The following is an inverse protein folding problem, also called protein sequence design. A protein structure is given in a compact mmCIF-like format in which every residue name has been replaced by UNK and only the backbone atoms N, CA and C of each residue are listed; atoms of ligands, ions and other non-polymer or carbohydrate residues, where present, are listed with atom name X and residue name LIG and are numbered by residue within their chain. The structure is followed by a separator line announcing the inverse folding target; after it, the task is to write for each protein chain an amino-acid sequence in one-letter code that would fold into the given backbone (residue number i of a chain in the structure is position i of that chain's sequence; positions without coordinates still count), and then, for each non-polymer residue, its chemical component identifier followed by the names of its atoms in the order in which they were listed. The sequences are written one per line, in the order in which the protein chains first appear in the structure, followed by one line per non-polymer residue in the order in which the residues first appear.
data_IF_338144735895
#
_entry.id   IF_338144735895
#
_cell.length_a   1.000
_cell.length_b   1.000
_cell.length_c   1.000
_cell.angle_alpha   90.00
_cell.angle_beta   90.00
_cell.angle_gamma   90.00
#
_symmetry.space_group_name_H-M   'P 1'
#
loop_
_entity.id
_entity.type
_entity.pdbx_description
1 polymer ?
#
# COMPACT_ATOMS: atom_id res chain seq x y z
N UNK A 1 18.71 -11.19 28.71
CA UNK A 1 18.79 -12.42 27.35
C UNK A 1 19.30 -11.35 26.54
N UNK A 2 20.55 -12.84 26.07
CA UNK A 2 21.14 -11.80 25.09
C UNK A 2 20.90 -11.70 23.63
N UNK A 3 21.03 -10.05 23.58
CA UNK A 3 20.99 -9.32 21.61
C UNK A 3 21.86 -10.09 20.65
N UNK A 4 20.94 -10.77 19.95
CA UNK A 4 21.36 -11.28 18.54
C UNK A 4 22.14 -10.03 17.71
N UNK A 5 21.70 -8.72 18.14
CA UNK A 5 21.77 -7.85 17.22
C UNK A 5 21.36 -8.18 15.75
N UNK A 6 20.11 -8.87 15.80
CA UNK A 6 19.35 -8.65 14.68
C UNK A 6 17.66 -8.48 14.48
N UNK A 7 17.11 -7.93 13.29
CA UNK A 7 15.87 -7.32 13.69
C UNK A 7 15.15 -8.19 12.44
N UNK A 8 14.04 -8.86 12.79
CA UNK A 8 13.33 -9.51 11.82
C UNK A 8 12.37 -8.28 10.81
N UNK A 9 12.38 -8.94 9.74
CA UNK A 9 11.15 -7.85 8.61
C UNK A 9 10.42 -8.56 8.19
N UNK A 10 9.06 -8.59 8.58
CA UNK A 10 8.15 -9.64 7.47
C UNK A 10 7.89 -8.58 6.88
N UNK A 11 7.75 -8.85 5.32
CA UNK A 11 7.01 -8.09 3.94
C UNK A 11 6.36 -9.50 3.21
N UNK A 12 5.17 -8.68 2.51
CA UNK A 12 3.58 -9.36 1.91
C UNK A 12 4.62 -10.15 0.51
N UNK A 13 5.47 -9.09 -0.08
CA UNK A 13 5.74 -9.34 -1.42
C UNK A 13 6.66 -8.67 -1.45
N UNK A 14 7.89 -9.42 -1.49
CA UNK A 14 9.39 -9.10 -1.73
C UNK A 14 10.03 -8.27 -3.15
N UNK A 15 8.68 -9.62 -4.17
CA UNK A 15 8.50 -8.86 -5.68
C UNK A 15 8.02 -7.15 -6.09
N UNK A 16 7.19 -6.74 -4.93
CA UNK A 16 6.87 -5.73 -5.28
C UNK A 16 7.76 -4.37 -4.87
N UNK A 17 7.46 -3.68 -5.79
CA UNK A 17 8.82 -2.31 -5.82
C UNK A 17 8.68 -1.60 -4.38
N UNK A 18 7.35 -1.14 -3.73
CA UNK A 18 7.05 -0.18 -2.47
C UNK A 18 7.45 -1.54 -1.61
N UNK A 19 7.37 -2.22 -1.23
CA UNK A 19 7.93 -3.41 -0.10
C UNK A 19 9.46 -3.48 -0.33
N UNK A 20 9.83 -3.69 -1.27
CA UNK A 20 11.47 -3.85 -1.75
C UNK A 20 12.61 -2.75 -1.12
N UNK A 21 11.57 -1.41 -1.52
CA UNK A 21 12.27 -0.11 -1.55
C UNK A 21 11.89 0.22 0.31
N UNK A 22 11.01 0.05 1.18
CA UNK A 22 10.85 -0.13 2.56
C UNK A 22 11.81 -0.98 2.92
N UNK A 23 12.01 -2.38 2.59
CA UNK A 23 12.87 -3.12 3.16
C UNK A 23 14.64 -2.74 3.03
N UNK A 24 15.19 -1.73 2.25
CA UNK A 24 15.92 -1.25 1.99
C UNK A 24 16.24 0.10 2.63
N UNK A 25 15.37 0.83 2.87
CA UNK A 25 15.54 1.66 3.64
C UNK A 25 15.39 1.43 5.09
N UNK A 26 14.99 0.00 5.61
CA UNK A 26 14.82 -0.14 7.22
C UNK A 26 16.30 -0.91 7.22
N UNK A 27 17.30 -1.55 6.00
CA UNK A 27 17.94 -1.64 6.12
C UNK A 27 19.24 -1.01 6.16
N UNK A 28 19.30 0.30 5.53
CA UNK A 28 19.91 1.18 5.85
C UNK A 28 19.86 2.01 7.29
N UNK A 29 19.19 1.84 7.51
CA UNK A 29 19.00 2.39 9.64
C UNK A 29 19.57 1.56 10.28
N UNK A 30 19.00 -0.17 10.28
CA UNK A 30 20.18 -0.94 10.84
C UNK A 30 21.28 -0.69 10.58
N UNK A 31 21.83 -0.80 9.14
CA UNK A 31 23.64 -0.60 9.24
C UNK A 31 23.93 0.50 10.03
N UNK A 32 23.37 1.86 10.25
CA UNK A 32 23.79 2.23 10.82
C UNK A 32 23.84 2.36 12.43
N UNK A 33 23.10 1.16 12.73
CA UNK A 33 22.79 0.89 14.10
C UNK A 33 23.56 -0.18 13.99
N UNK A 34 24.42 -0.72 13.29
CA UNK A 34 25.25 -1.86 12.95
C UNK A 34 24.30 -3.26 13.79
N UNK A 35 22.69 -3.40 12.88
CA UNK A 35 21.99 -4.48 13.26
C UNK A 35 21.98 -5.20 11.62
N UNK A 36 21.81 -6.40 11.96
CA UNK A 36 21.45 -7.16 10.22
C UNK A 36 19.81 -7.02 10.34
N UNK A 37 19.29 -7.61 9.13
CA UNK A 37 18.19 -8.20 9.05
C UNK A 37 17.82 -8.83 8.63
N UNK A 38 17.08 -10.29 8.93
CA UNK A 38 16.34 -10.96 7.99
C UNK A 38 14.92 -10.97 7.67
N UNK A 39 15.46 -10.51 6.32
CA UNK A 39 14.28 -10.31 5.72
C UNK A 39 12.95 -11.83 5.23
N UNK A 40 11.83 -11.94 5.51
CA UNK A 40 10.51 -12.94 5.50
C UNK A 40 9.69 -12.23 4.55
N UNK A 41 9.48 -13.12 3.76
CA UNK A 41 8.64 -13.03 2.73
C UNK A 41 7.29 -13.61 3.04
N UNK A 42 6.21 -13.29 3.39
CA UNK A 42 4.81 -13.73 3.83
C UNK A 42 3.87 -13.95 2.31
N UNK A 43 4.16 -13.58 1.67
CA UNK A 43 3.51 -14.12 -0.11
C UNK A 43 1.84 -13.92 0.31
N UNK A 44 1.81 -12.46 0.99
CA UNK A 44 0.29 -12.21 1.08
C UNK A 44 -0.49 -13.29 1.40
N UNK A 45 -0.06 -14.46 1.79
CA UNK A 45 -0.62 -16.06 2.75
C UNK A 45 -0.90 -15.90 4.37
N UNK A 46 -1.74 -15.94 4.77
CA UNK A 46 -1.97 -16.05 6.07
C UNK A 46 -1.03 -17.34 6.54
N UNK A 47 -1.38 -18.44 6.52
CA UNK A 47 -0.60 -19.40 7.13
C UNK A 47 0.87 -19.04 6.88
N UNK A 48 1.28 -18.90 5.80
CA UNK A 48 3.08 -18.56 5.40
C UNK A 48 3.15 -17.42 6.65
N UNK A 49 2.11 -16.26 6.46
CA UNK A 49 3.20 -14.97 7.44
C UNK A 49 2.76 -15.65 9.46
N UNK A 50 2.59 -16.66 9.56
CA UNK A 50 2.18 -16.98 10.90
C UNK A 50 3.63 -17.74 10.63
N UNK A 51 4.16 -18.48 10.10
CA UNK A 51 5.25 -19.67 9.70
C UNK A 51 6.48 -18.94 10.30
N UNK A 52 6.84 -17.64 8.97
CA UNK A 52 7.75 -17.09 9.18
C UNK A 52 8.14 -16.11 10.20
N UNK A 53 6.69 -15.85 10.67
CA UNK A 53 6.79 -15.62 12.66
C UNK A 53 7.63 -15.97 13.26
N UNK A 54 6.94 -17.46 13.32
CA UNK A 54 7.53 -18.07 14.42
C UNK A 54 8.88 -18.59 14.54
N UNK A 55 9.03 -18.89 13.16
CA UNK A 55 10.87 -18.84 12.26
C UNK A 55 11.58 -18.13 13.10
N UNK A 56 11.24 -16.37 13.24
CA UNK A 56 12.05 -15.36 13.33
C UNK A 56 12.29 -15.69 15.10
N UNK A 57 10.81 -15.76 15.74
CA UNK A 57 11.01 -16.02 17.19
C UNK A 57 11.97 -17.10 17.72
N UNK A 58 12.06 -18.50 16.84
CA UNK A 58 12.31 -19.28 17.15
C UNK A 58 14.42 -18.69 16.84
N UNK A 59 14.40 -17.58 15.60
CA UNK A 59 15.98 -17.42 15.67
C UNK A 59 16.06 -16.32 16.79
N UNK A 60 15.23 -16.17 17.66
CA UNK A 60 15.93 -15.02 18.57
C UNK A 60 16.22 -13.77 18.21
N UNK A 61 15.28 -12.64 17.46
CA UNK A 61 15.73 -12.08 16.87
C UNK A 61 15.05 -11.27 18.08
N UNK A 62 15.95 -9.96 17.78
CA UNK A 62 15.59 -8.07 19.03
C UNK A 62 14.43 -7.94 18.64
N UNK A 63 14.01 -7.45 17.41
CA UNK A 63 12.44 -7.02 17.19
C UNK A 63 12.35 -7.39 16.08
N UNK A 64 11.02 -7.39 15.91
CA UNK A 64 9.92 -7.66 14.16
C UNK A 64 9.47 -5.96 13.99
N UNK A 65 10.50 -5.96 12.53
CA UNK A 65 9.32 -4.91 11.69
C UNK A 65 7.94 -5.17 11.01
N UNK A 66 7.08 -5.64 11.46
CA UNK A 66 5.81 -6.44 10.17
C UNK A 66 4.96 -5.71 9.41
N UNK A 67 5.42 -6.26 8.34
CA UNK A 67 4.29 -5.07 7.38
C UNK A 67 3.15 -6.38 7.13
N UNK A 68 1.66 -6.11 7.14
CA UNK A 68 0.82 -7.04 6.39
C UNK A 68 -0.26 -6.46 6.07
N UNK A 69 -0.96 -7.16 5.21
CA UNK A 69 -2.28 -6.14 4.30
C UNK A 69 -3.51 -5.90 5.53
N UNK A 70 -3.79 -7.01 6.60
CA UNK A 70 -4.35 -7.65 8.03
C UNK A 70 -4.11 -8.07 8.84
N UNK A 71 -4.24 -7.40 10.02
CA UNK A 71 -3.92 -7.79 11.05
C UNK A 71 -5.05 -8.54 11.59
N UNK A 72 -4.42 -10.34 11.08
CA UNK A 72 -5.81 -11.58 11.53
C UNK A 72 -5.61 -11.84 13.26
N UNK A 73 -6.73 -12.30 13.82
CA UNK A 73 -7.08 -13.01 14.89
C UNK A 73 -5.49 -14.03 15.36
N UNK A 74 -5.19 -14.62 14.30
CA UNK A 74 -4.21 -15.89 14.49
C UNK A 74 -2.69 -14.85 14.44
N UNK A 75 -2.16 -13.93 13.52
CA UNK A 75 -1.48 -13.43 13.35
C UNK A 75 -1.21 -12.47 15.29
N UNK A 76 -1.99 -11.78 15.68
CA UNK A 76 -2.27 -11.07 16.96
C UNK A 76 -2.18 -12.14 18.30
N UNK A 77 -2.62 -13.42 18.25
CA UNK A 77 -2.01 -14.79 18.95
C UNK A 77 -0.98 -14.90 19.32
N UNK A 78 -0.42 -14.92 18.02
CA UNK A 78 1.52 -15.75 17.77
C UNK A 78 2.05 -14.30 18.41
N UNK A 79 1.51 -13.04 17.77
CA UNK A 79 2.14 -12.06 19.02
C UNK A 79 1.95 -11.99 20.50
N UNK A 80 1.48 -12.25 20.94
CA UNK A 80 1.04 -12.01 22.37
C UNK A 80 1.52 -13.26 23.22
N UNK A 81 2.11 -14.41 22.17
CA UNK A 81 2.58 -15.26 22.26
C UNK A 81 4.32 -15.60 23.26
N UNK A 82 4.40 -13.91 22.72
CA UNK A 82 6.21 -13.98 22.38
C UNK A 82 6.46 -12.60 23.09
N UNK A 83 7.67 -13.06 23.71
CA UNK A 83 8.21 -11.47 24.15
C UNK A 83 9.33 -10.32 23.39
N UNK A 84 9.18 -11.14 22.10
CA UNK A 84 9.94 -10.04 21.12
C UNK A 84 8.60 -8.70 20.97
N UNK A 85 9.56 -7.83 20.76
CA UNK A 85 9.09 -6.41 20.24
C UNK A 85 8.55 -6.32 19.09
N UNK A 86 7.10 -5.70 18.88
CA UNK A 86 6.94 -5.70 17.38
C UNK A 86 6.58 -4.57 17.05
N UNK A 87 7.06 -3.64 15.95
CA UNK A 87 6.44 -2.61 15.55
C UNK A 87 6.04 -3.12 13.97
N UNK A 88 4.39 -2.34 13.94
CA UNK A 88 4.23 -2.64 12.57
C UNK A 88 4.31 -1.23 11.49
N UNK A 89 4.53 -1.37 10.33
CA UNK A 89 5.03 -0.36 9.01
C UNK A 89 3.98 -0.94 8.34
N UNK A 90 3.53 0.49 7.67
CA UNK A 90 2.63 0.50 6.36
C UNK A 90 1.46 -0.95 7.01
N UNK A 91 1.06 -0.70 8.46
CA UNK A 91 0.08 -1.53 8.80
C UNK A 91 0.01 -0.75 9.98
N UNK A 92 -1.59 -1.06 10.09
CA UNK A 92 -2.95 -0.22 11.53
C UNK A 92 -3.03 -1.48 12.28
N UNK A 93 -2.92 -1.04 13.81
CA UNK A 93 -3.65 -1.55 14.33
C UNK A 93 -4.79 -0.80 14.93
N UNK A 94 -5.87 -1.41 14.25
CA UNK A 94 -7.72 -0.41 15.07
C UNK A 94 -7.55 -0.60 16.22
N UNK A 95 -7.44 -2.05 17.16
CA UNK A 95 -7.12 -1.66 18.56
C UNK A 95 -6.25 -1.03 19.54
N UNK A 96 -5.28 -0.41 18.62
CA UNK A 96 -4.50 0.22 19.22
C UNK A 96 -3.05 -0.65 19.88
N UNK A 97 -2.76 -1.86 20.21
CA UNK A 97 -2.55 -2.60 21.27
C UNK A 97 -0.64 -2.48 20.61
N UNK A 98 -0.40 -2.99 19.23
CA UNK A 98 0.77 -2.77 18.82
C UNK A 98 0.93 -1.43 18.20
N UNK A 99 2.53 -0.89 18.65
CA UNK A 99 3.32 0.36 18.08
C UNK A 99 3.20 0.32 16.63
N UNK A 100 2.92 1.48 15.97
CA UNK A 100 3.15 1.56 14.19
C UNK A 100 3.74 2.75 13.98
N UNK A 101 4.41 2.50 12.58
CA UNK A 101 5.15 4.15 12.35
C UNK A 101 4.35 3.58 11.00
N UNK A 102 3.03 4.81 10.33
CA UNK A 102 2.77 4.79 9.49
C UNK A 102 2.48 6.28 9.02
N UNK A 103 2.14 6.67 7.91
CA UNK A 103 1.65 7.98 7.46
C UNK A 103 0.32 7.99 7.61
N UNK A 104 -0.31 9.63 7.63
CA UNK A 104 -1.61 9.94 7.57
C UNK A 104 -2.14 9.47 5.59
N UNK A 105 -2.44 7.94 5.48
CA UNK A 105 -3.05 7.52 4.16
C UNK A 105 -4.25 8.04 4.10
N UNK A 106 -5.12 8.81 4.91
CA UNK A 106 -6.29 9.55 4.84
C UNK A 106 -6.07 10.70 4.04
N UNK A 107 -5.24 11.26 4.68
CA UNK A 107 -5.09 12.73 3.75
C UNK A 107 -4.01 12.76 2.78
N UNK A 108 -3.34 11.82 2.59
CA UNK A 108 -2.76 11.61 1.53
C UNK A 108 -3.61 11.40 0.18
N UNK A 109 -4.93 10.67 0.49
CA UNK A 109 -5.80 10.22 -0.42
C UNK A 109 -6.89 11.48 -0.83
N UNK A 110 -6.85 12.01 0.01
CA UNK A 110 -7.55 13.59 0.33
C UNK A 110 -7.38 14.66 -0.70
N UNK A 111 -5.95 14.52 -0.43
CA UNK A 111 -5.16 15.07 -1.23
C UNK A 111 -5.21 14.92 -2.56
N UNK A 112 -4.62 13.82 -2.59
CA UNK A 112 -4.67 12.98 -4.46
C UNK A 112 -6.29 13.75 -5.41
N UNK A 113 -7.32 13.80 -4.07
CA UNK A 113 -8.83 13.59 -5.11
C UNK A 113 -9.08 15.35 -5.05
N UNK A 114 -7.97 16.15 -3.99
CA UNK A 114 -8.29 17.61 -4.48
C UNK A 114 -7.65 17.75 -5.69
N UNK A 115 -6.44 17.26 -6.03
CA UNK A 115 -5.89 17.52 -7.51
C UNK A 115 -6.44 17.16 -8.19
N UNK A 116 -7.12 16.00 -8.15
CA UNK A 116 -7.68 15.30 -9.57
C UNK A 116 -9.13 15.91 -9.79
N UNK A 117 -10.09 16.71 -8.40
CA UNK A 117 -11.04 17.16 -8.68
C UNK A 117 -11.09 18.74 -9.18
N UNK A 118 -9.96 19.21 -9.20
CA UNK A 118 -9.57 20.32 -10.32
C UNK A 118 -10.05 20.60 -11.92
N UNK A 119 -10.45 18.95 -12.45
CA UNK A 119 -10.47 19.12 -14.05
C UNK A 119 -11.19 17.93 -14.08
N UNK A 120 -11.39 16.89 -12.56
CA UNK A 120 -12.64 16.28 -12.99
C UNK A 120 -13.68 15.89 -12.17
N UNK A 121 -14.72 14.94 -12.56
CA UNK A 121 -16.07 14.78 -11.50
C UNK A 121 -16.13 13.55 -11.50
N UNK A 122 -15.76 12.57 -11.91
CA UNK A 122 -15.90 11.44 -11.85
C UNK A 122 -14.43 10.61 -12.09
N UNK A 123 -13.92 10.41 -10.59
CA UNK A 123 -12.87 10.21 -9.79
C UNK A 123 -12.90 8.72 -9.18
N UNK A 124 -12.33 7.87 -9.91
CA UNK A 124 -11.80 6.43 -9.04
C UNK A 124 -11.48 6.10 -8.52
N UNK A 125 -11.91 5.56 -7.21
CA UNK A 125 -10.40 5.15 -6.09
C UNK A 125 -10.08 3.61 -6.55
N UNK A 126 -9.11 3.14 -6.87
CA UNK A 126 -8.30 1.92 -6.86
C UNK A 126 -7.50 1.89 -6.19
N UNK A 127 -7.65 0.56 -5.37
CA UNK A 127 -6.77 -0.11 -4.27
C UNK A 127 -6.19 -1.42 -4.30
N UNK A 128 -5.44 -2.32 -3.41
CA UNK A 128 -5.53 -3.51 -3.16
C UNK A 128 -6.51 -3.93 -2.50
N UNK A 129 -6.44 -4.94 -2.03
CA UNK A 129 -7.51 -5.72 -0.96
C UNK A 129 -8.08 -4.75 -0.44
N UNK A 130 -9.32 -4.71 -0.46
CA UNK A 130 -10.36 -3.74 0.95
C UNK A 130 -10.35 -4.44 2.28
N UNK A 131 -10.08 -5.44 2.31
CA UNK A 131 -10.02 -6.62 3.65
C UNK A 131 -9.07 -6.05 4.52
N UNK A 132 -7.50 -5.14 3.68
CA UNK A 132 -6.86 -4.46 4.28
C UNK A 132 -7.50 -3.45 5.06
N UNK A 133 -7.37 -2.82 6.36
CA UNK A 133 -7.55 -1.90 6.94
C UNK A 133 -7.17 -0.40 6.14
N UNK A 134 -6.02 -0.46 6.39
CA UNK A 134 -5.47 0.93 4.97
C UNK A 134 -6.43 1.11 4.00
N UNK A 135 -6.36 0.05 2.87
CA UNK A 135 -7.07 0.18 2.08
C UNK A 135 -8.54 0.73 2.26
N UNK A 136 -9.29 -0.02 2.82
CA UNK A 136 -10.51 -0.55 3.07
C UNK A 136 -11.05 0.98 3.87
N UNK A 137 -10.50 0.46 5.10
CA UNK A 137 -11.21 1.88 5.78
C UNK A 137 -10.22 3.24 5.94
N UNK A 138 -9.12 3.39 5.91
CA UNK A 138 -8.40 5.00 6.32
C UNK A 138 -8.47 5.28 4.60
N UNK A 139 -7.95 4.71 3.45
CA UNK A 139 -7.83 5.33 2.42
C UNK A 139 -8.99 5.49 1.70
N UNK A 140 -10.02 5.04 1.84
CA UNK A 140 -11.31 5.00 1.11
C UNK A 140 -11.99 6.27 2.16
N UNK A 141 -12.14 6.42 3.38
CA UNK A 141 -12.26 7.22 4.07
C UNK A 141 -11.47 8.38 3.53
N UNK A 142 -10.64 8.79 2.98
CA UNK A 142 -9.81 9.73 2.47
C UNK A 142 -10.15 10.04 1.14
N UNK A 143 -10.87 9.16 0.54
CA UNK A 143 -11.18 9.56 -0.77
C UNK A 143 -12.36 9.96 -0.59
N UNK A 144 -13.32 9.24 0.01
CA UNK A 144 -15.04 10.09 0.56
C UNK A 144 -14.74 11.23 1.19
N UNK A 145 -13.73 11.57 1.94
CA UNK A 145 -13.81 13.24 2.72
C UNK A 145 -13.19 14.06 1.67
N UNK A 146 -12.43 13.36 0.68
CA UNK A 146 -11.69 14.55 -0.70
C UNK A 146 -13.00 14.51 -1.29
N UNK A 147 -14.07 13.84 -1.63
CA UNK A 147 -14.82 14.05 -2.74
C UNK A 147 -15.98 15.26 -2.17
N UNK A 148 -16.31 15.04 -0.86
CA UNK A 148 -17.13 15.72 -0.25
C UNK A 148 -16.62 17.22 0.02
N UNK A 149 -15.71 17.74 0.08
CA UNK A 149 -14.71 18.81 0.29
C UNK A 149 -14.83 19.51 -0.70
N UNK A 150 -14.66 18.86 -2.16
CA UNK A 150 -14.64 19.52 -3.47
C UNK A 150 -16.29 18.94 -3.99
N UNK A 151 -17.33 18.95 -3.08
CA UNK A 151 -18.65 18.89 -3.73
C UNK A 151 -18.90 18.12 -4.68
N UNK A 152 -17.85 16.93 -5.01
CA UNK A 152 -18.79 15.63 -5.76
C UNK A 152 -19.64 14.27 -4.72
N UNK A 153 -19.78 13.84 -5.59
CA UNK A 153 -20.95 12.48 -4.31
C UNK A 153 -20.31 11.11 -4.82
N UNK A 154 -19.97 10.72 -3.08
CA UNK A 154 -19.73 9.59 -3.17
C UNK A 154 -20.72 8.32 -4.11
N UNK A 155 -20.09 7.47 -4.72
CA UNK A 155 -20.65 6.22 -5.79
C UNK A 155 -19.58 5.24 -5.52
N UNK A 156 -20.51 4.27 -5.03
CA UNK A 156 -19.69 2.55 -4.97
C UNK A 156 -19.32 2.15 -6.75
N UNK A 157 -20.15 2.64 -7.03
CA UNK A 157 -19.47 1.61 -8.60
C UNK A 157 -17.97 2.19 -9.18
N UNK A 158 -17.95 3.63 -8.12
CA UNK A 158 -16.39 3.73 -8.88
C UNK A 158 -15.37 3.42 -7.72
N UNK A 159 -15.66 2.58 -6.93
CA UNK A 159 -14.47 1.89 -6.10
C UNK A 159 -14.18 0.74 -6.34
N UNK A 160 -12.73 0.25 -6.56
CA UNK A 160 -12.35 -1.07 -7.70
C UNK A 160 -11.26 -1.11 -6.98
N UNK A 161 -11.27 -2.58 -6.80
CA UNK A 161 -10.26 -3.89 -5.73
C UNK A 161 -9.67 -4.63 -6.66
N UNK A 162 -8.46 -4.47 -6.69
CA UNK A 162 -7.23 -4.96 -7.20
C UNK A 162 -6.51 -5.74 -6.54
N UNK A 163 -5.83 -6.69 -7.53
CA UNK A 163 -4.69 -7.40 -6.33
C UNK A 163 -3.44 -6.66 -6.68
N UNK A 164 -2.06 -6.76 -6.13
CA UNK A 164 -1.19 -6.16 -6.18
C UNK A 164 0.34 -6.48 -7.23
N UNK A 165 -0.63 -5.90 -8.73
CA UNK A 165 -0.22 -7.15 -9.97
C UNK A 165 -0.33 -5.90 -11.00
N UNK A 166 0.53 -5.93 -12.34
CA UNK A 166 0.18 -4.89 -13.05
C UNK A 166 -0.80 -5.38 -14.06
N UNK A 167 -1.14 -6.48 -14.02
CA UNK A 167 -1.79 -6.51 -15.17
C UNK A 167 -3.22 -7.11 -14.90
N UNK A 168 -3.39 -7.18 -12.91
CA UNK A 168 -4.86 -6.55 -12.14
C UNK A 168 -5.14 -5.17 -13.08
N UNK A 169 -4.17 -4.07 -12.89
CA UNK A 169 -4.46 -2.90 -12.89
C UNK A 169 -4.66 -2.46 -14.30
N UNK A 170 -3.76 -3.18 -15.06
CA UNK A 170 -4.03 -3.46 -16.69
C UNK A 170 -5.43 -3.63 -17.06
N UNK A 171 -5.75 -4.83 -16.51
CA UNK A 171 -7.17 -5.27 -16.62
C UNK A 171 -8.34 -4.14 -16.30
N UNK A 172 -8.04 -3.53 -15.53
CA UNK A 172 -9.41 -2.72 -14.48
C UNK A 172 -9.38 -1.26 -15.80
N UNK A 173 -8.82 -1.06 -16.85
CA UNK A 173 -8.95 -0.09 -17.95
C UNK A 173 -10.23 -0.20 -18.40
N UNK A 174 -11.08 -1.37 -18.86
CA UNK A 174 -12.36 -1.39 -19.11
C UNK A 174 -13.14 -1.04 -18.11
N UNK A 175 -12.70 -1.33 -17.05
CA UNK A 175 -14.34 -0.88 -16.15
C UNK A 175 -14.50 0.47 -15.58
N UNK A 176 -13.39 0.92 -15.76
CA UNK A 176 -13.10 2.10 -15.26
C UNK A 176 -13.72 3.14 -16.33
N UNK A 177 -13.38 2.90 -17.50
CA UNK A 177 -13.78 3.70 -19.00
C UNK A 177 -15.74 3.34 -18.87
N UNK A 178 -16.28 2.15 -18.65
CA UNK A 178 -17.47 2.26 -18.50
C UNK A 178 -18.27 2.56 -17.56
N UNK A 179 -17.66 2.68 -16.53
CA UNK A 179 -18.07 3.15 -14.97
C UNK A 179 -18.50 4.93 -15.25
N UNK A 180 -17.95 5.47 -16.33
CA UNK A 180 -18.07 7.04 -16.58
C UNK A 180 -16.41 7.66 -15.80
N UNK A 181 -15.40 6.73 -15.25
CA UNK A 181 -14.52 7.56 -14.80
C UNK A 181 -13.64 8.43 -15.92
N UNK A 182 -12.92 9.87 -15.50
CA UNK A 182 -12.08 10.44 -16.38
C UNK A 182 -10.84 10.86 -15.50
N UNK A 183 -11.07 10.31 -14.49
CA UNK A 183 -9.35 10.14 -13.53
C UNK A 183 -10.19 8.74 -11.94
N UNK A 184 -8.35 8.77 -11.58
CA UNK A 184 -8.10 7.46 -11.06
C UNK A 184 -7.27 7.83 -9.96
N UNK A 185 -7.66 7.44 -8.37
CA UNK A 185 -6.57 7.46 -7.29
C UNK A 185 -5.96 5.93 -7.26
N UNK A 186 -5.31 5.58 -7.34
CA UNK A 186 -5.03 4.58 -7.25
C UNK A 186 -3.77 4.49 -6.44
N UNK A 187 -3.49 3.78 -4.89
CA UNK A 187 -3.10 3.11 -4.25
C UNK A 187 -1.66 2.74 -4.10
N UNK A 188 -1.33 2.06 -5.52
CA UNK A 188 -0.22 1.34 -5.73
C UNK A 188 0.13 1.61 -7.13
N UNK A 189 1.54 2.07 -6.79
CA UNK A 189 2.47 2.07 -8.06
C UNK A 189 2.73 1.40 -9.29
N UNK A 190 2.19 -0.57 -9.03
CA UNK A 190 2.29 -1.33 -10.18
C UNK A 190 0.75 -1.63 -10.38
N UNK A 191 -0.49 -1.35 -9.72
CA UNK A 191 -1.55 -1.25 -10.19
C UNK A 191 -1.64 -0.13 -11.37
N UNK A 192 -0.88 1.21 -10.50
CA UNK A 192 -0.76 2.68 -11.18
C UNK A 192 -0.67 2.51 -12.84
N UNK A 193 0.67 1.68 -13.22
CA UNK A 193 0.98 1.77 -14.07
C UNK A 193 0.78 0.64 -15.42
N UNK A 194 -0.22 -0.29 -14.91
CA UNK A 194 -1.35 -1.00 -15.63
C UNK A 194 -1.96 -0.28 -15.84
N UNK A 195 -2.82 0.30 -14.91
CA UNK A 195 -3.87 1.41 -15.05
C UNK A 195 -3.91 2.47 -16.41
N UNK A 196 -2.84 3.08 -16.45
CA UNK A 196 -2.04 3.50 -17.18
C UNK A 196 -2.08 3.52 -18.63
N UNK A 197 -1.30 2.14 -18.59
CA UNK A 197 -1.40 1.76 -19.87
C UNK A 197 -2.32 0.86 -20.44
N UNK A 198 -3.40 0.25 -19.93
CA UNK A 198 -4.91 -0.24 -20.27
C UNK A 198 -5.33 0.77 -20.80
N UNK A 199 -5.39 2.06 -20.14
CA UNK A 199 -6.04 3.37 -20.23
C UNK A 199 -5.89 3.67 -21.90
N UNK A 200 -4.48 3.76 -21.74
CA UNK A 200 -3.65 4.44 -23.67
C UNK A 200 -4.26 3.14 -24.09
N UNK A 201 -3.92 2.01 -24.05
CA UNK A 201 -4.28 0.92 -25.13
C UNK A 201 -5.98 0.93 -25.47
N UNK A 202 -6.47 1.48 -25.06
CA UNK A 202 -7.81 2.17 -25.65
C UNK A 202 -8.17 3.23 -26.35
N UNK A 203 -7.17 4.10 -26.49
CA UNK A 203 -7.44 5.04 -27.83
C UNK A 203 -7.44 6.07 -26.49
N UNK A 204 -7.28 6.02 -24.85
CA UNK A 204 -7.56 7.17 -24.17
C UNK A 204 -6.45 7.91 -23.99
N UNK A 205 -6.06 9.46 -23.96
CA UNK A 205 -5.20 10.26 -23.99
C UNK A 205 -4.89 10.47 -22.03
N UNK A 206 -3.50 10.02 -21.99
CA UNK A 206 -3.19 10.41 -20.51
C UNK A 206 -2.35 11.76 -20.16
N UNK A 207 -2.42 12.61 -19.64
CA UNK A 207 -3.30 12.92 -19.04
C UNK A 207 -4.60 13.78 -19.22
N UNK A 208 -4.75 14.06 -20.75
CA UNK A 208 -5.76 14.85 -21.51
C UNK A 208 -7.34 14.27 -21.09
N UNK A 209 -7.70 12.89 -21.65
CA UNK A 209 -8.64 12.42 -21.43
C UNK A 209 -8.57 11.95 -19.76
N UNK A 210 -7.93 11.35 -19.47
CA UNK A 210 -7.61 10.94 -17.95
C UNK A 210 -6.90 10.86 -17.34
N UNK A 211 -6.72 11.44 -16.32
CA UNK A 211 -5.97 11.67 -15.19
C UNK A 211 -5.35 10.45 -14.08
N UNK A 212 -4.36 10.24 -13.49
CA UNK A 212 -3.83 8.73 -12.71
C UNK A 212 -2.33 9.30 -11.90
N UNK A 213 -3.40 9.71 -10.54
CA UNK A 213 -2.53 9.77 -9.50
C UNK A 213 -2.47 8.79 -8.58
N UNK A 214 -0.94 7.89 -8.06
CA UNK A 214 -0.46 7.17 -7.43
C UNK A 214 0.42 7.72 -5.67
N UNK A 215 -0.27 6.94 -4.79
CA UNK A 215 1.05 7.54 -3.32
C UNK A 215 2.06 6.91 -2.85
N UNK A 216 2.38 5.86 -4.05
CA UNK A 216 3.56 5.11 -3.33
C UNK A 216 5.15 5.52 -3.29
N UNK A 217 4.95 6.79 -4.97
CA UNK A 217 6.56 7.09 -5.04
C UNK A 217 7.52 5.91 -5.31
N UNK A 218 7.45 4.85 -5.64
CA UNK A 218 8.32 3.85 -6.06
C UNK A 218 9.09 4.27 -7.51
N UNK A 219 9.94 3.28 -7.84
CA UNK A 219 10.87 3.94 -9.23
C UNK A 219 9.76 2.71 -10.43
N UNK A 220 8.82 2.47 -10.15
CA UNK A 220 7.62 2.41 -11.19
C UNK A 220 7.48 3.20 -11.75
N UNK A 221 7.16 4.80 -11.23
CA UNK A 221 6.67 6.22 -11.43
C UNK A 221 7.16 6.72 -12.31
N UNK A 222 8.84 6.44 -12.50
CA UNK A 222 9.60 6.91 -13.55
C UNK A 222 9.73 5.99 -15.05
N UNK A 223 8.98 4.74 -14.70
CA UNK A 223 9.12 4.15 -16.35
C UNK A 223 8.14 4.21 -17.21
N UNK A 224 6.97 5.08 -16.57
CA UNK A 224 5.59 5.14 -17.48
C UNK A 224 5.90 6.24 -18.44
N UNK A 225 4.88 5.99 -19.23
CA UNK A 225 4.87 7.23 -20.17
C UNK A 225 3.51 7.66 -20.51
N UNK A 226 3.13 8.74 -19.85
CA UNK A 226 3.69 9.97 -19.41
C UNK A 226 4.35 9.69 -18.00
N UNK A 227 5.18 9.90 -17.34
CA UNK A 227 5.36 9.84 -15.45
C UNK A 227 4.22 9.64 -14.98
N UNK A 228 4.43 8.93 -14.10
CA UNK A 228 2.94 8.58 -12.85
C UNK A 228 3.37 9.89 -12.18
N UNK A 229 2.44 10.53 -11.59
CA UNK A 229 1.88 11.86 -10.75
C UNK A 229 2.11 11.17 -9.38
N UNK A 230 2.98 11.32 -8.79
CA UNK A 230 2.87 10.53 -7.16
C UNK A 230 2.56 11.77 -6.08
N UNK A 231 2.11 11.17 -4.90
CA UNK A 231 2.11 12.13 -3.48
C UNK A 231 3.16 11.49 -3.00
N UNK A 232 4.41 12.39 -2.46
CA UNK A 232 5.46 11.95 -1.73
C UNK A 232 4.93 11.55 -0.36
N UNK A 233 5.13 10.81 0.22
CA UNK A 233 4.81 10.35 1.52
C UNK A 233 6.32 10.56 2.30
N UNK A 234 6.13 11.39 3.28
CA UNK A 234 7.35 11.25 4.17
C UNK A 234 7.14 9.65 5.10
N UNK A 235 8.71 8.90 5.22
CA UNK A 235 8.75 8.05 6.19
C UNK A 235 8.79 8.12 7.35
#
# INVERSE_FOLDING_TARGET
SKKTTTVGVVIPNIANAYFATLAKGIDDIADMYKYNIVLANSDENDEKEINVVNTLFSKQVDGIVFMGYHLTDKIRAEFSRSRTPIVLAGTVDLEHQLPSVNIDYAQATADAVELLAKHNQKIAFVSGPLVDDINGKIRLSGYKEGLKANGLEFQEGLVFESKYKYEEGYALAERLLNAGATAAYVAEDEIAAGLLNGIADKGVKVPEEFEVITSDDSVVTKFTRPNLTSISQPL
#
